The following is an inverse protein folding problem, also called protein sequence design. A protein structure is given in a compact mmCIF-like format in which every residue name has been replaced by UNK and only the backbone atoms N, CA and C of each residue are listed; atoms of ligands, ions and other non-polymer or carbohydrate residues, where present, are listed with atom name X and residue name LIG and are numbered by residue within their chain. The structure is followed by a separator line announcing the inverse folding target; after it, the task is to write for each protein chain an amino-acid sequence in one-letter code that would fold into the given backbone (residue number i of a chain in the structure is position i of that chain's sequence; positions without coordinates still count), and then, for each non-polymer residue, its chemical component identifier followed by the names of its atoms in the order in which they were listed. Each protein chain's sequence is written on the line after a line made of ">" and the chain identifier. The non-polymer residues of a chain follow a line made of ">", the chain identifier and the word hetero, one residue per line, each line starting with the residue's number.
data_IF_179681155796
#
_entry.id   IF_179681155796
#
_cell.length_a   1.000
_cell.length_b   1.000
_cell.length_c   1.000
_cell.angle_alpha   90.00
_cell.angle_beta   90.00
_cell.angle_gamma   90.00
#
_symmetry.space_group_name_H-M   'P 1'
#
loop_
_entity.id
_entity.type
_entity.pdbx_description
1 polymer ?
#
# COMPACT_ATOMS: atom_id res chain seq x y z
N UNK A 1 -7.33 -9.07 -6.24
CA UNK A 1 -5.63 -9.13 -6.65
C UNK A 1 -5.08 -8.04 -5.48
N UNK A 2 -4.05 -8.41 -4.78
CA UNK A 2 -3.57 -7.67 -3.76
C UNK A 2 -3.09 -6.17 -4.55
N UNK A 3 -2.56 -6.11 -6.32
CA UNK A 3 -2.57 -4.99 -7.05
C UNK A 3 -3.63 -4.31 -7.26
N UNK A 4 -4.98 -4.85 -6.82
CA UNK A 4 -5.96 -3.77 -6.88
C UNK A 4 -6.18 -2.97 -5.31
N UNK A 5 -6.23 -3.30 -4.68
CA UNK A 5 -5.84 -2.53 -3.47
C UNK A 5 -4.35 -1.57 -3.04
N UNK A 6 -3.33 -2.28 -4.16
CA UNK A 6 -2.37 -0.89 -4.40
C UNK A 6 -2.71 -0.01 -4.81
N UNK A 7 -3.51 -0.06 -6.01
CA UNK A 7 -3.75 1.04 -7.12
C UNK A 7 -4.91 1.64 -5.93
N UNK A 8 -5.70 0.96 -5.39
CA UNK A 8 -6.64 1.94 -4.57
C UNK A 8 -6.08 2.97 -3.82
N UNK A 9 -5.03 2.17 -3.12
CA UNK A 9 -4.01 2.92 -1.53
C UNK A 9 -3.38 4.50 -2.51
N UNK A 10 -3.03 4.25 -3.94
CA UNK A 10 -2.07 4.90 -4.73
C UNK A 10 -3.19 6.50 -4.90
N UNK A 11 -4.47 5.81 -5.29
CA UNK A 11 -5.46 7.14 -5.38
C UNK A 11 -6.00 7.72 -4.76
N UNK A 12 -5.83 6.96 -3.08
CA UNK A 12 -6.35 7.73 -1.98
C UNK A 12 -5.12 8.49 -1.28
N UNK A 13 -4.28 8.29 -1.72
CA UNK A 13 -2.66 9.01 -1.73
C UNK A 13 -2.87 10.30 -2.52
N UNK A 14 -3.23 10.16 -3.45
CA UNK A 14 -3.22 11.65 -4.37
C UNK A 14 -4.00 12.61 -3.64
N UNK A 15 -5.44 11.96 -3.42
CA UNK A 15 -6.45 12.62 -3.19
C UNK A 15 -6.23 12.99 -1.85
N UNK A 16 -5.39 12.40 -0.93
CA UNK A 16 -5.24 12.95 0.36
C UNK A 16 -4.13 14.72 0.40
N UNK A 17 -3.19 14.21 -0.56
CA UNK A 17 -2.30 15.38 -1.07
C UNK A 17 -3.24 16.86 -1.72
N UNK A 18 -4.21 16.23 -2.68
CA UNK A 18 -4.73 17.31 -3.08
C UNK A 18 -5.54 18.13 -2.14
N UNK A 19 -6.07 17.40 -0.93
CA UNK A 19 -7.18 18.09 0.12
C UNK A 19 -6.32 19.04 1.00
N UNK A 20 -4.64 18.36 1.04
CA UNK A 20 -3.70 19.04 1.82
C UNK A 20 -3.53 20.61 1.26
N UNK A 21 -3.30 20.81 0.15
CA UNK A 21 -3.18 22.10 -0.76
C UNK A 21 -4.48 22.81 -0.60
N UNK A 22 -5.61 22.18 -0.42
CA UNK A 22 -7.08 23.16 -0.14
C UNK A 22 -7.01 23.30 1.09
N UNK A 23 -5.97 22.92 2.04
CA UNK A 23 -6.45 23.06 3.51
C UNK A 23 -7.25 22.45 4.13
N UNK A 24 -7.84 21.68 3.89
CA UNK A 24 -9.09 20.69 4.29
C UNK A 24 -8.44 19.50 4.97
N UNK A 25 -9.16 19.68 5.93
CA UNK A 25 -9.29 18.18 6.92
C UNK A 25 -9.56 16.96 6.87
N UNK A 26 -10.22 16.72 5.44
CA UNK A 26 -10.64 15.31 5.07
C UNK A 26 -9.37 14.99 4.74
N UNK A 27 -8.22 15.84 4.26
CA UNK A 27 -6.78 15.25 3.77
C UNK A 27 -6.92 14.15 4.78
N UNK A 28 -6.85 14.50 6.13
CA UNK A 28 -6.40 13.08 7.00
C UNK A 28 -7.13 11.43 6.79
N UNK A 29 -8.40 11.91 6.60
CA UNK A 29 -9.54 10.64 6.60
C UNK A 29 -8.60 9.83 5.38
N UNK A 30 -8.22 10.78 4.43
CA UNK A 30 -7.99 10.10 3.33
C UNK A 30 -6.48 9.54 2.86
N UNK A 31 -5.39 10.12 3.74
CA UNK A 31 -4.56 9.39 4.23
C UNK A 31 -4.59 8.21 4.82
N UNK A 32 -5.29 7.96 6.16
CA UNK A 32 -5.71 6.98 6.83
C UNK A 32 -6.57 5.92 5.60
N UNK A 33 -7.19 5.99 5.06
CA UNK A 33 -7.75 4.97 4.01
C UNK A 33 -6.46 4.74 3.22
N UNK A 34 -5.66 5.55 2.78
CA UNK A 34 -4.69 4.84 1.91
C UNK A 34 -3.79 4.12 2.61
N UNK A 35 -2.93 4.58 3.56
CA UNK A 35 -2.09 3.58 4.75
C UNK A 35 -3.54 1.99 4.77
N UNK A 36 -4.40 2.04 5.09
CA UNK A 36 -5.63 0.89 5.21
C UNK A 36 -5.40 -0.12 3.85
N UNK A 37 -5.31 0.73 2.84
CA UNK A 37 -5.50 -0.27 1.61
C UNK A 37 -3.74 -0.75 1.33
N UNK A 38 -2.84 0.20 1.30
CA UNK A 38 -1.37 -0.67 1.96
C UNK A 38 -1.44 -1.82 2.90
N UNK A 39 -2.05 -2.10 4.22
CA UNK A 39 -1.74 -2.86 4.38
C UNK A 39 -2.81 -4.23 3.78
N UNK A 40 -3.80 -3.71 3.71
CA UNK A 40 -4.87 -4.80 2.78
C UNK A 40 -3.94 -5.27 2.02
N UNK A 41 -3.39 -4.56 1.10
CA UNK A 41 -2.32 -5.31 0.06
C UNK A 41 -1.27 -6.21 0.35
N UNK A 42 -0.28 -5.27 1.61
CA UNK A 42 0.43 -6.36 1.99
C UNK A 42 -0.58 -8.16 2.57
N UNK A 43 -1.34 -7.71 2.93
CA UNK A 43 -2.17 -9.20 3.96
C UNK A 43 -2.40 -9.78 2.56
N UNK A 44 -3.19 -9.53 1.42
CA UNK A 44 -3.67 -9.89 0.30
C UNK A 44 -2.27 -10.80 -0.43
N UNK A 45 -0.76 -10.24 -0.41
CA UNK A 45 0.32 -10.48 -0.96
C UNK A 45 0.57 -11.76 -0.39
N UNK A 46 0.55 -11.22 0.99
CA UNK A 46 1.26 -13.13 2.13
C UNK A 46 -0.16 -13.92 1.84
N UNK A 47 -1.61 -13.30 1.53
CA UNK A 47 -2.61 -14.63 2.06
C UNK A 47 -1.81 -15.44 -0.05
N UNK A 48 -1.41 -14.62 -1.13
CA UNK A 48 -1.32 -15.30 -2.16
C UNK A 48 0.11 -16.26 -2.02
N UNK A 49 0.98 -15.59 -1.43
CA UNK A 49 2.55 -16.57 -0.93
C UNK A 49 2.27 -17.95 0.15
N UNK A 50 1.06 -17.79 1.35
CA UNK A 50 0.73 -18.74 1.99
C UNK A 50 -0.13 -20.12 0.80
N UNK A 51 -1.06 -19.47 0.16
CA UNK A 51 -1.67 -20.39 -1.20
C UNK A 51 -0.19 -20.96 -1.99
N UNK A 52 0.49 -20.66 -2.49
CA UNK A 52 2.01 -21.25 -3.12
C UNK A 52 2.40 -22.21 -2.28
N UNK A 53 2.85 -21.79 -0.97
CA UNK A 53 2.95 -22.49 0.10
C UNK A 53 1.78 -24.05 0.42
N UNK A 54 1.14 -23.52 0.60
CA UNK A 54 0.26 -24.88 0.91
C UNK A 54 -0.68 -25.73 -0.11
N UNK A 55 0.58 -25.42 -1.92
CA UNK A 55 0.14 -26.04 -2.73
C UNK A 55 1.36 -26.68 -3.13
N UNK A 56 2.52 -26.60 -2.63
CA UNK A 56 3.71 -26.87 -3.06
C UNK A 56 4.40 -25.90 -4.38
N UNK A 57 4.03 -24.65 -4.52
CA UNK A 57 4.15 -24.09 -5.88
C UNK A 57 5.94 -23.48 -5.56
N UNK A 58 6.80 -24.31 -5.32
CA UNK A 58 7.62 -23.77 -5.20
C UNK A 58 8.02 -23.16 -6.35
N UNK A 59 8.53 -23.16 -7.75
CA UNK A 59 8.16 -22.20 -8.91
C UNK A 59 7.88 -21.32 -8.59
N UNK A 60 6.64 -21.12 -8.08
CA UNK A 60 6.22 -19.65 -8.13
C UNK A 60 6.62 -18.50 -6.64
N UNK A 61 6.77 -19.42 -5.87
CA UNK A 61 7.56 -18.31 -4.72
C UNK A 61 9.12 -18.12 -5.18
N UNK A 62 9.73 -18.98 -5.96
CA UNK A 62 11.19 -18.62 -6.77
C UNK A 62 11.39 -17.30 -7.65
N UNK A 63 10.30 -17.53 -8.51
CA UNK A 63 9.96 -16.62 -9.55
C UNK A 63 9.66 -15.35 -9.05
N UNK A 64 8.22 -15.10 -7.85
CA UNK A 64 7.47 -14.15 -7.31
C UNK A 64 8.27 -13.07 -6.50
N UNK A 65 8.12 -14.30 -5.56
CA UNK A 65 8.55 -13.24 -4.26
C UNK A 65 9.78 -12.80 -3.77
N UNK A 66 11.00 -12.81 -4.70
CA UNK A 66 12.01 -12.59 -4.00
C UNK A 66 12.12 -10.73 -5.30
N UNK A 67 11.68 -10.87 -6.08
CA UNK A 67 11.36 -9.04 -7.09
C UNK A 67 10.32 -8.64 -6.08
N UNK A 68 9.06 -9.31 -6.00
CA UNK A 68 8.06 -8.52 -5.29
C UNK A 68 8.09 -7.90 -3.80
N UNK A 69 9.05 -8.86 -3.21
CA UNK A 69 9.77 -8.04 -1.78
C UNK A 69 9.92 -6.80 -1.80
N UNK A 70 11.19 -6.90 -3.06
CA UNK A 70 11.51 -5.30 -2.96
C UNK A 70 10.79 -4.19 -3.60
N UNK A 71 9.93 -4.88 -4.24
CA UNK A 71 9.06 -3.60 -5.26
C UNK A 71 8.29 -3.21 -3.92
N UNK A 72 7.53 -4.19 -3.26
CA UNK A 72 7.08 -4.09 -1.88
C UNK A 72 7.26 -3.45 -0.67
N UNK A 73 8.42 -3.13 -1.13
CA UNK A 73 9.10 -2.76 0.51
C UNK A 73 9.73 -1.23 -0.29
N UNK A 74 9.69 -0.71 -1.80
CA UNK A 74 9.99 0.71 -1.76
C UNK A 74 8.60 1.44 -2.19
N UNK A 75 7.64 0.67 -2.78
CA UNK A 75 6.12 0.89 -1.83
C UNK A 75 5.55 1.25 -0.74
N UNK A 76 5.67 0.23 0.20
CA UNK A 76 5.42 0.90 1.50
C UNK A 76 6.62 2.00 1.83
N UNK A 77 7.64 2.00 1.52
CA UNK A 77 8.37 2.95 2.13
C UNK A 77 7.86 4.87 1.57
N UNK A 78 7.45 4.60 0.42
CA UNK A 78 7.22 5.94 -0.34
C UNK A 78 5.71 6.13 0.37
N UNK A 79 4.86 5.32 0.31
CA UNK A 79 3.49 5.96 0.67
C UNK A 79 3.20 6.06 2.07
N UNK A 80 4.45 5.39 2.97
CA UNK A 80 4.53 5.77 4.38
C UNK A 80 5.11 7.35 4.85
N UNK A 81 5.79 7.20 4.04
CA UNK A 81 6.82 8.91 4.11
C UNK A 81 5.51 9.83 3.52
N UNK A 82 4.78 10.10 2.57
CA UNK A 82 3.56 10.37 1.66
C UNK A 82 2.70 10.96 2.66
N UNK A 83 2.18 9.77 3.38
CA UNK A 83 1.15 9.90 4.16
C UNK A 83 1.50 10.58 5.34
N UNK A 84 2.84 10.10 6.25
CA UNK A 84 3.49 11.01 7.30
C UNK A 84 3.09 12.58 7.39
N UNK A 85 3.80 12.64 6.04
CA UNK A 85 4.04 14.61 5.40
C UNK A 85 2.42 15.31 5.36
N UNK A 86 1.52 14.42 5.04
CA UNK A 86 -0.02 14.71 4.74
C UNK A 86 -0.58 14.42 6.60
N UNK A 87 0.08 14.10 7.08
CA UNK A 87 -1.02 13.82 8.32
C UNK A 87 -0.06 14.83 9.21
N UNK A 88 1.27 15.67 9.23
CA UNK A 88 1.74 16.15 10.13
C UNK A 88 1.47 17.80 9.72
N UNK A 89 0.87 17.99 8.17
CA UNK A 89 0.79 19.00 7.67
C UNK A 89 -1.00 19.86 8.20
N UNK A 90 -1.48 18.63 8.48
CA UNK A 90 -3.30 19.03 8.45
C UNK A 90 -3.05 18.56 9.83
N UNK A 91 -2.45 18.67 11.01
CA UNK A 91 -2.59 18.54 12.30
C UNK A 91 -2.81 19.94 12.87
#
# INVERSE_FOLDING_TARGET
>A
MWIVCGIISIIFCIMAWIWTINKNKKAILFSMCSLSFVTITLIMEYRMVLNWVKKEDWSALLDVVPTMFIVLCVYVILLLLANIVVIVKNK
#
